data_IF_711932858527
#
_entry.id   IF_711932858527
#
_cell.length_a   1.000
_cell.length_b   1.000
_cell.length_c   1.000
_cell.angle_alpha   90.00
_cell.angle_beta   90.00
_cell.angle_gamma   90.00
#
_symmetry.space_group_name_H-M   'P 1'
#
loop_
_entity.id
_entity.type
_entity.pdbx_description
1 polymer ?
#
# COMPACT_ATOMS: atom_id res chain seq x y z
N UNK A 1 2.49 21.30 -14.64
CA UNK A 1 2.12 20.81 -13.13
C UNK A 1 3.61 21.61 -12.42
N UNK A 2 3.09 22.74 -11.46
CA UNK A 2 3.94 23.51 -9.98
C UNK A 2 5.05 22.39 -10.14
N UNK A 3 6.29 23.17 -9.78
CA UNK A 3 6.92 22.58 -9.23
C UNK A 3 6.82 22.13 -7.62
N UNK A 4 6.18 22.63 -6.89
CA UNK A 4 5.94 22.10 -5.26
C UNK A 4 5.04 21.23 -5.45
N UNK A 5 3.65 20.53 -6.43
CA UNK A 5 3.06 19.66 -6.73
C UNK A 5 3.54 18.85 -6.97
N UNK A 6 5.11 18.75 -7.76
CA UNK A 6 5.96 17.48 -8.78
C UNK A 6 6.59 17.24 -7.44
N UNK A 7 6.88 17.94 -6.62
CA UNK A 7 8.02 17.73 -4.97
C UNK A 7 6.66 16.82 -3.83
N UNK A 8 5.99 17.26 -3.66
CA UNK A 8 4.60 16.66 -2.83
C UNK A 8 4.24 15.03 -3.80
N UNK A 9 4.17 15.24 -4.99
CA UNK A 9 4.00 13.97 -5.57
C UNK A 9 4.68 12.88 -5.31
N UNK A 10 6.10 13.49 -5.70
CA UNK A 10 6.95 12.33 -5.29
C UNK A 10 7.27 12.01 -3.88
N UNK A 11 7.12 12.84 -2.89
CA UNK A 11 7.55 12.41 -1.30
C UNK A 11 6.39 11.75 -1.00
N UNK A 12 5.11 11.61 -1.63
CA UNK A 12 3.98 10.73 -1.12
C UNK A 12 4.47 9.35 -1.70
N UNK A 13 4.66 9.52 -3.16
CA UNK A 13 4.99 8.14 -3.60
C UNK A 13 6.34 7.46 -3.11
N UNK A 14 6.93 8.41 -2.68
CA UNK A 14 8.15 7.64 -1.73
C UNK A 14 8.38 7.04 -0.39
N UNK A 15 6.78 7.52 0.50
CA UNK A 15 6.59 7.50 1.52
C UNK A 15 5.62 6.06 1.62
N UNK A 16 4.87 5.97 0.02
CA UNK A 16 4.14 4.96 0.00
C UNK A 16 5.12 3.82 -0.14
N UNK A 17 6.07 3.77 -1.03
CA UNK A 17 7.00 2.97 -1.10
C UNK A 17 7.68 2.51 0.19
N UNK A 18 7.73 3.42 1.26
CA UNK A 18 8.57 2.80 2.35
C UNK A 18 7.87 2.17 2.93
N UNK A 19 6.25 2.59 3.20
CA UNK A 19 5.13 1.18 3.39
C UNK A 19 5.59 0.18 3.47
N UNK A 20 5.70 -0.20 1.72
CA UNK A 20 5.57 -1.82 1.04
C UNK A 20 6.71 -2.35 1.46
N UNK A 21 7.45 -1.38 1.79
CA UNK A 21 8.98 -1.89 2.27
C UNK A 21 9.04 -2.60 3.54
N UNK A 22 8.52 -1.59 4.88
CA UNK A 22 8.13 -2.56 6.04
C UNK A 22 7.22 -3.66 5.83
N UNK A 23 6.41 -3.44 5.12
CA UNK A 23 5.20 -4.87 5.03
C UNK A 23 6.39 -5.87 4.67
N UNK A 24 6.99 -5.49 3.48
CA UNK A 24 7.92 -6.70 2.77
C UNK A 24 8.85 -7.23 4.04
N UNK A 25 9.69 -6.42 4.42
CA UNK A 25 10.46 -6.86 5.65
C UNK A 25 9.79 -7.60 6.80
N UNK A 26 8.80 -7.06 7.50
CA UNK A 26 8.11 -7.64 8.47
C UNK A 26 7.61 -9.24 8.20
N UNK A 27 7.18 -9.62 6.57
CA UNK A 27 6.39 -10.81 6.29
C UNK A 27 7.53 -11.48 5.11
N UNK A 28 9.05 -11.37 5.63
CA UNK A 28 10.24 -11.87 5.16
C UNK A 28 10.29 -13.49 4.88
N UNK A 29 10.10 -14.24 4.60
CA UNK A 29 10.13 -15.98 4.53
C UNK A 29 9.16 -16.47 5.86
N UNK A 30 7.86 -15.39 5.57
CA UNK A 30 6.96 -15.98 6.50
C UNK A 30 5.58 -16.57 5.54
N UNK A 31 5.02 -17.57 5.50
CA UNK A 31 4.08 -17.96 5.09
C UNK A 31 2.64 -17.76 5.44
N UNK A 32 1.61 -18.25 5.20
CA UNK A 32 0.26 -17.37 5.60
C UNK A 32 -0.23 -18.13 6.78
N UNK A 33 0.21 -19.22 7.50
CA UNK A 33 -0.30 -19.64 8.81
C UNK A 33 0.57 -19.56 9.57
N UNK A 34 1.84 -19.06 10.11
CA UNK A 34 2.63 -17.75 10.45
C UNK A 34 2.19 -16.69 10.62
N UNK A 35 1.77 -15.76 9.30
CA UNK A 35 1.31 -14.61 9.31
C UNK A 35 -0.26 -14.58 10.17
N UNK A 36 -0.81 -15.76 9.79
CA UNK A 36 -2.51 -15.81 10.35
C UNK A 36 -2.45 -15.85 12.03
N UNK A 37 -1.00 -16.48 12.53
CA UNK A 37 -0.90 -16.53 14.13
C UNK A 37 -0.34 -15.82 14.86
N UNK A 38 0.15 -14.49 13.82
CA UNK A 38 0.97 -13.99 14.64
C UNK A 38 0.09 -12.36 14.44
N UNK A 39 -0.19 -12.01 15.38
CA UNK A 39 -1.26 -11.05 16.10
C UNK A 39 -0.47 -9.53 15.51
N UNK A 40 0.20 -9.21 16.05
CA UNK A 40 1.46 -8.16 16.02
C UNK A 40 1.87 -8.22 14.68
N UNK A 41 2.26 -8.84 13.55
CA UNK A 41 2.36 -8.43 12.21
C UNK A 41 1.28 -8.35 11.76
N UNK A 42 0.40 -9.30 11.99
CA UNK A 42 -1.08 -8.74 11.21
C UNK A 42 -1.40 -7.16 11.64
N UNK A 43 -1.51 -6.61 12.79
CA UNK A 43 -1.78 -5.55 13.08
C UNK A 43 -0.32 -4.42 12.53
N UNK A 44 0.57 -4.84 12.63
CA UNK A 44 1.26 -3.93 11.64
C UNK A 44 1.44 -4.00 10.60
N UNK A 45 1.14 -5.09 9.61
CA UNK A 45 0.86 -4.38 8.40
C UNK A 45 -0.44 -4.48 7.72
N UNK A 46 -1.38 -4.30 8.88
CA UNK A 46 -2.98 -3.51 8.41
C UNK A 46 -2.82 -2.14 8.62
N UNK A 47 -2.04 -1.34 9.58
CA UNK A 47 -1.58 -0.06 10.06
C UNK A 47 -0.68 0.36 8.46
N UNK A 48 -0.11 -0.24 8.05
CA UNK A 48 0.95 0.45 6.68
C UNK A 48 0.15 0.13 5.58
N UNK A 49 -0.66 -0.79 5.42
CA UNK A 49 -1.56 -1.14 4.13
C UNK A 49 -3.28 0.29 4.69
N UNK A 50 -3.32 0.73 5.70
CA UNK A 50 -3.60 1.69 5.97
C UNK A 50 -3.21 3.07 5.65
N UNK A 51 -2.43 3.30 5.93
CA UNK A 51 -1.17 4.55 5.65
C UNK A 51 -1.23 4.43 4.04
N UNK A 52 -0.88 3.38 3.16
CA UNK A 52 -0.84 3.72 1.68
C UNK A 52 -2.06 4.26 1.44
N UNK A 53 -3.31 3.80 1.88
CA UNK A 53 -4.33 4.54 1.41
C UNK A 53 -5.10 5.69 1.56
N UNK A 54 -4.18 6.29 2.61
CA UNK A 54 -4.57 7.49 3.55
C UNK A 54 -3.75 8.22 2.18
N UNK A 55 -2.47 8.16 2.12
CA UNK A 55 -1.60 9.13 0.92
C UNK A 55 -1.45 9.03 -0.21
N UNK A 56 -2.25 7.53 -0.70
CA UNK A 56 -2.91 7.76 -2.39
C UNK A 56 -3.55 8.79 -2.03
N UNK A 57 -4.67 8.86 -1.43
CA UNK A 57 -5.63 10.08 -1.27
C UNK A 57 -5.43 11.92 -1.34
N UNK A 58 -3.94 11.95 -0.77
CA UNK A 58 -3.61 13.34 -0.87
C UNK A 58 -2.55 12.98 -2.28
N UNK A 59 -2.53 12.37 -3.43
CA UNK A 59 -1.95 12.67 -4.81
C UNK A 59 -3.03 13.30 -5.38
N UNK A 60 -2.69 14.61 -6.60
CA UNK A 60 -3.09 15.35 -7.33
C UNK A 60 -3.63 14.76 -8.08
N UNK A 61 -4.45 14.69 -8.54
CA UNK A 61 -6.26 14.24 -9.70
C UNK A 61 -5.20 14.63 -10.76
N UNK A 62 -4.77 15.37 -11.30
CA UNK A 62 -4.04 15.40 -12.60
C UNK A 62 -3.20 14.48 -12.53
N UNK A 63 -2.10 14.31 -11.43
CA UNK A 63 -0.97 12.98 -11.41
C UNK A 63 -1.39 12.16 -12.20
N UNK A 64 -2.54 11.39 -11.17
CA UNK A 64 -3.47 10.48 -10.92
C UNK A 64 -3.55 9.84 -12.65
N UNK A 65 -4.17 10.71 -13.12
CA UNK A 65 -4.85 10.55 -14.33
C UNK A 65 -3.87 10.44 -15.70
N UNK A 66 -2.25 11.15 -15.45
CA UNK A 66 -1.64 11.19 -16.24
C UNK A 66 -0.90 9.22 -15.93
N UNK A 67 -1.24 9.14 -14.73
CA UNK A 67 -0.58 7.62 -14.34
C UNK A 67 -1.41 6.81 -14.42
N UNK A 68 -2.17 6.05 -15.29
CA UNK A 68 -3.77 5.28 -15.05
C UNK A 68 -3.15 3.67 -15.31
N UNK A 69 -1.98 3.94 -15.66
CA UNK A 69 -1.16 1.91 -15.16
C UNK A 69 -1.40 1.74 -13.63
N UNK A 70 -1.39 2.80 -12.99
CA UNK A 70 -1.12 2.43 -11.45
C UNK A 70 -1.94 2.09 -10.96
N UNK A 71 -2.95 1.12 -9.89
CA UNK A 71 -4.30 0.70 -9.66
C UNK A 71 -4.87 2.03 -8.31
N UNK A 72 -4.51 3.21 -8.70
CA UNK A 72 -5.35 4.02 -7.01
C UNK A 72 -5.64 3.88 -7.23
N UNK A 73 -7.59 3.39 -7.76
CA UNK A 73 -8.39 3.11 -6.90
C UNK A 73 -8.62 1.67 -6.20
N UNK A 74 -7.79 0.77 -6.27
CA UNK A 74 -7.57 -0.42 -5.42
C UNK A 74 -7.26 -0.11 -4.46
N UNK A 75 -5.73 1.06 -4.51
CA UNK A 75 -5.21 1.25 -3.24
C UNK A 75 -5.56 2.47 -2.44
N UNK A 76 -6.68 3.42 -3.19
CA UNK A 76 -7.12 4.60 -2.08
C UNK A 76 -8.70 3.24 -1.22
N UNK A 77 -8.42 2.13 -1.80
CA UNK A 77 -9.87 1.69 -1.08
C UNK A 77 -9.12 0.68 0.15
N UNK A 78 -8.03 0.35 0.20
CA UNK A 78 -7.49 -0.26 0.99
C UNK A 78 -7.82 -0.27 2.69
N UNK A 79 -7.99 1.35 2.95
CA UNK A 79 -8.01 1.63 3.96
C UNK A 79 -9.61 0.89 4.60
N UNK A 80 -10.61 1.22 3.53
CA UNK A 80 -12.05 0.91 3.74
C UNK A 80 -12.33 -0.65 3.91
N UNK A 81 -11.34 -1.02 2.87
CA UNK A 81 -11.56 -2.55 2.85
C UNK A 81 -11.11 -3.41 4.15
N UNK A 82 -10.21 -2.64 4.72
CA UNK A 82 -9.16 -3.29 5.77
C UNK A 82 -10.76 -2.98 7.28
N UNK A 83 -10.88 -2.11 7.09
CA UNK A 83 -11.62 -1.88 8.42
C UNK A 83 -12.66 -2.37 8.43
N UNK A 84 -13.48 -2.85 7.36
CA UNK A 84 -14.81 -3.38 7.41
C UNK A 84 -14.47 -4.87 7.49
N UNK A 85 -13.12 -5.27 6.98
CA UNK A 85 -13.05 -6.99 6.62
C UNK A 85 -12.02 -7.25 7.86
N UNK A 86 -11.52 -6.35 8.42
CA UNK A 86 -10.15 -6.57 9.66
C UNK A 86 -11.02 -7.44 10.95
N UNK A 87 -12.50 -6.84 11.43
CA UNK A 87 -13.03 -7.30 12.33
C UNK A 87 -13.98 -8.60 11.89
N UNK A 88 -13.98 -8.81 10.48
CA UNK A 88 -14.66 -9.72 10.08
C UNK A 88 -13.48 -10.96 9.56
N UNK A 89 -12.68 -10.56 9.39
CA UNK A 89 -11.29 -11.11 9.69
C UNK A 89 -11.04 -12.07 8.19
N UNK A 90 -10.88 -11.55 7.44
CA UNK A 90 -10.93 -12.19 6.38
C UNK A 90 -9.01 -11.34 5.68
N UNK A 91 -8.64 -12.52 6.50
CA UNK A 91 -6.64 -12.55 6.45
C UNK A 91 -6.85 -13.12 5.50
N UNK A 92 -6.80 -14.19 4.74
CA UNK A 92 -6.69 -14.24 3.04
C UNK A 92 -6.70 -13.15 2.36
N UNK A 93 -7.27 -12.71 2.32
CA UNK A 93 -7.49 -11.27 1.51
C UNK A 93 -6.33 -10.49 2.21
N UNK A 94 -6.07 -10.29 2.91
CA UNK A 94 -4.92 -9.24 3.52
C UNK A 94 -3.67 -9.82 3.21
N UNK A 95 -3.84 -11.33 3.24
CA UNK A 95 -2.66 -11.94 2.73
C UNK A 95 -2.47 -12.18 1.33
N UNK A 96 -3.20 -11.86 0.34
CA UNK A 96 -2.78 -12.14 -0.97
C UNK A 96 -2.81 -10.60 -1.78
N UNK A 97 -3.15 -9.65 -0.92
CA UNK A 97 -2.65 -8.15 -0.72
C UNK A 97 -1.12 -8.40 -0.08
N UNK A 98 -0.47 -8.58 0.52
CA UNK A 98 0.83 -8.77 0.66
C UNK A 98 1.90 -9.52 -0.16
N UNK A 99 0.81 -10.51 -0.30
CA UNK A 99 1.75 -11.82 -1.09
C UNK A 99 2.33 -11.17 -2.67
N UNK A 100 0.99 -10.57 -3.61
CA UNK A 100 1.38 -10.19 -4.65
C UNK A 100 1.06 -8.99 -4.92
N UNK A 101 -0.13 -8.12 -4.68
CA UNK A 101 -0.47 -6.80 -4.95
C UNK A 101 0.49 -6.00 -4.45
N UNK A 102 1.13 -5.59 -3.32
CA UNK A 102 2.14 -4.57 -3.01
C UNK A 102 3.15 -5.36 -3.26
N UNK A 103 3.88 -6.06 -3.74
CA UNK A 103 5.21 -6.07 -4.39
C UNK A 103 5.13 -6.06 -6.47
N UNK A 104 3.90 -5.80 -6.97
CA UNK A 104 3.58 -5.19 -7.97
C UNK A 104 3.43 -3.88 -8.36
N UNK A 105 2.99 -3.75 -7.33
CA UNK A 105 2.62 -1.98 -7.15
C UNK A 105 3.96 -1.24 -6.35
N UNK A 106 4.85 -1.82 -5.95
CA UNK A 106 6.19 -1.25 -5.83
C UNK A 106 6.90 -0.92 -6.84
N UNK A 107 7.19 -2.17 -7.96
CA UNK A 107 7.72 -2.31 -8.93
C UNK A 107 6.92 -1.34 -9.98
N UNK A 108 5.43 -0.78 -10.07
CA UNK A 108 5.40 0.11 -10.63
C UNK A 108 5.12 1.81 -9.87
N UNK A 109 5.49 1.73 -8.70
CA UNK A 109 5.66 3.43 -8.11
C UNK A 109 7.00 3.76 -8.77
N UNK A 110 8.71 2.62 -8.50
CA UNK A 110 8.96 2.80 -8.57
C UNK A 110 9.55 3.55 -9.92
N UNK A 111 9.14 3.13 -10.78
CA UNK A 111 9.12 3.90 -12.63
C UNK A 111 8.96 5.44 -11.66
N UNK A 112 8.13 5.55 -10.89
CA UNK A 112 7.57 7.18 -10.80
C UNK A 112 8.21 7.66 -10.15
N UNK A 113 9.20 7.75 -9.60
CA UNK A 113 10.32 8.53 -8.79
C UNK A 113 11.40 8.35 -9.51
N UNK A 114 12.03 9.53 -9.04
CA UNK A 114 13.43 9.95 -9.42
C UNK A 114 14.63 9.13 -9.09
#
# INVERSE_FOLDING_TARGET
>A
MEVWLYIKNQKIIQKVINYIDSILKYTNDVDYAEFRNNSMMVEACVFNLSRIGELVNKLDKEYISKHHEVPWFKMRGLRNRIVHDYDGVNLNLIWEIIDMDIKILKEQLLKLIN
#
